data_IF_219104800678
#
_entry.id   IF_219104800678
#
_cell.length_a   1.000
_cell.length_b   1.000
_cell.length_c   1.000
_cell.angle_alpha   90.00
_cell.angle_beta   90.00
_cell.angle_gamma   90.00
#
_symmetry.space_group_name_H-M   'P 1'
#
loop_
_entity.id
_entity.type
_entity.pdbx_description
1 polymer ?
#
# COMPACT_ATOMS: atom_id res chain seq x y z
N UNK A 1 -33.14 -14.59 6.61
CA UNK A 1 -31.97 -14.68 7.66
C UNK A 1 -31.36 -16.32 7.68
N UNK A 2 -30.26 -15.99 7.76
CA UNK A 2 -28.72 -16.70 7.45
C UNK A 2 -29.63 -18.07 8.76
N UNK A 3 -29.70 -19.03 8.19
CA UNK A 3 -29.58 -20.40 8.96
C UNK A 3 -28.68 -21.37 9.26
N UNK A 4 -28.07 -21.43 8.68
CA UNK A 4 -26.66 -22.06 8.46
C UNK A 4 -26.85 -23.32 8.00
N UNK A 5 -28.19 -23.92 6.89
CA UNK A 5 -28.05 -25.06 6.40
C UNK A 5 -27.21 -25.34 5.38
N UNK A 6 -27.35 -26.81 5.25
CA UNK A 6 -26.23 -26.71 3.99
C UNK A 6 -25.90 -26.57 2.72
N UNK A 7 -27.76 -26.38 2.47
CA UNK A 7 -27.76 -25.67 0.71
C UNK A 7 -27.07 -23.76 1.06
N UNK A 8 -27.08 -23.17 2.24
CA UNK A 8 -27.02 -22.16 2.43
C UNK A 8 -25.00 -22.07 2.30
N UNK A 9 -24.58 -22.44 2.53
CA UNK A 9 -23.35 -23.05 2.94
C UNK A 9 -22.36 -23.19 1.37
N UNK A 10 -23.10 -24.34 1.18
CA UNK A 10 -22.51 -24.66 -0.27
C UNK A 10 -23.06 -23.44 -1.33
N UNK A 11 -24.04 -22.64 -1.69
CA UNK A 11 -23.98 -21.33 -2.30
C UNK A 11 -22.86 -20.32 -1.39
N UNK A 12 -22.80 -19.71 -0.63
CA UNK A 12 -22.03 -19.05 0.06
C UNK A 12 -20.44 -19.76 -0.55
N UNK A 13 -20.21 -20.91 -0.16
CA UNK A 13 -18.56 -21.15 -0.93
C UNK A 13 -18.15 -20.34 -1.85
N UNK A 14 -19.58 -21.32 -3.05
CA UNK A 14 -19.32 -20.87 -4.59
C UNK A 14 -19.28 -19.24 -4.73
N UNK A 15 -20.23 -18.83 -4.01
CA UNK A 15 -20.56 -16.92 -4.45
C UNK A 15 -19.01 -16.28 -3.43
N UNK A 16 -18.35 -16.94 -2.25
CA UNK A 16 -17.09 -16.55 -2.02
C UNK A 16 -16.22 -16.74 -2.68
N UNK A 17 -15.81 -17.98 -3.59
CA UNK A 17 -14.44 -18.40 -4.37
C UNK A 17 -14.83 -17.36 -5.66
N UNK A 18 -16.16 -17.36 -6.51
CA UNK A 18 -16.61 -16.13 -7.26
C UNK A 18 -16.18 -14.59 -7.22
N UNK A 19 -16.43 -14.18 -6.29
CA UNK A 19 -16.49 -12.50 -5.42
C UNK A 19 -14.53 -12.68 -5.40
N UNK A 20 -13.86 -13.33 -4.59
CA UNK A 20 -12.48 -13.42 -5.03
C UNK A 20 -12.15 -13.34 -5.98
N UNK A 21 -12.37 -14.41 -7.00
CA UNK A 21 -11.90 -14.20 -8.64
C UNK A 21 -12.05 -12.90 -9.04
N UNK A 22 -13.37 -12.48 -9.11
CA UNK A 22 -13.62 -11.13 -9.34
C UNK A 22 -12.98 -9.78 -8.50
N UNK A 23 -12.68 -9.92 -7.66
CA UNK A 23 -12.21 -9.29 -6.83
C UNK A 23 -11.12 -8.31 -7.50
N UNK A 24 -10.11 -9.93 -7.61
CA UNK A 24 -8.73 -10.06 -8.01
C UNK A 24 -8.48 -9.28 -9.43
N UNK A 25 -9.05 -9.15 -10.48
CA UNK A 25 -8.96 -8.41 -11.73
C UNK A 25 -9.15 -7.12 -11.05
N UNK A 26 -10.61 -6.73 -10.38
CA UNK A 26 -10.56 -5.56 -10.32
C UNK A 26 -9.85 -4.48 -9.23
N UNK A 27 -9.10 -5.37 -8.18
CA UNK A 27 -8.67 -4.67 -7.83
C UNK A 27 -6.88 -3.81 -8.16
N UNK A 28 -6.62 -4.85 -9.20
CA UNK A 28 -5.41 -4.21 -10.18
C UNK A 28 -6.14 -3.29 -11.21
N UNK A 29 -7.35 -3.30 -11.76
CA UNK A 29 -7.85 -2.30 -12.68
C UNK A 29 -8.17 -1.17 -11.81
N UNK A 30 -8.35 -1.33 -11.04
CA UNK A 30 -9.02 0.50 -10.35
C UNK A 30 -7.59 0.83 -9.93
N UNK A 31 -6.68 0.53 -9.34
CA UNK A 31 -5.41 1.02 -9.49
C UNK A 31 -4.45 1.87 -10.68
N UNK A 32 -4.83 0.52 -11.89
CA UNK A 32 -4.79 1.06 -12.84
C UNK A 32 -5.05 2.20 -13.54
N UNK A 33 -6.54 2.58 -13.45
CA UNK A 33 -7.51 3.33 -13.67
C UNK A 33 -6.95 4.99 -13.07
N UNK A 34 -6.53 4.93 -11.68
CA UNK A 34 -6.42 5.74 -11.47
C UNK A 34 -4.86 6.08 -11.90
N UNK A 35 -4.16 5.41 -12.18
CA UNK A 35 -2.38 5.34 -12.72
C UNK A 35 -2.69 6.05 -14.12
N UNK A 36 -3.77 5.55 -14.97
CA UNK A 36 -4.28 6.06 -16.00
C UNK A 36 -4.21 7.72 -16.59
N UNK A 37 -4.83 8.11 -15.40
CA UNK A 37 -4.85 9.98 -15.42
C UNK A 37 -3.69 10.83 -14.95
N UNK A 38 -2.58 10.14 -14.66
CA UNK A 38 -1.27 10.34 -14.77
C UNK A 38 -0.90 10.18 -16.59
N UNK A 39 -0.89 8.53 -16.34
CA UNK A 39 -0.06 7.63 -17.31
C UNK A 39 -0.08 8.37 -19.24
N UNK A 40 -1.31 8.81 -19.27
CA UNK A 40 -1.83 9.38 -20.12
C UNK A 40 -1.50 10.72 -20.72
N UNK A 41 -0.95 11.13 -19.91
CA UNK A 41 -0.95 12.98 -19.78
C UNK A 41 0.61 12.77 -20.49
N UNK A 42 0.56 13.89 -21.41
CA UNK A 42 2.16 14.50 -21.78
C UNK A 42 2.96 15.14 -21.03
N UNK A 43 2.85 15.59 -19.82
CA UNK A 43 3.37 16.18 -18.71
C UNK A 43 5.13 15.17 -18.61
N UNK A 44 5.92 15.69 -18.47
CA UNK A 44 7.24 14.99 -18.63
C UNK A 44 7.29 14.24 -16.91
N UNK A 45 7.76 13.18 -16.86
CA UNK A 45 7.43 12.32 -15.91
C UNK A 45 6.00 11.35 -15.67
N UNK A 46 4.91 12.19 -16.45
CA UNK A 46 3.64 11.42 -15.66
C UNK A 46 3.79 10.47 -17.16
N UNK A 47 4.01 10.80 -18.26
CA UNK A 47 3.97 10.03 -19.79
C UNK A 47 4.67 8.23 -19.37
N UNK A 48 4.52 7.26 -18.64
CA UNK A 48 5.48 6.35 -18.70
C UNK A 48 4.57 5.10 -18.25
N UNK A 49 4.91 4.29 -19.39
CA UNK A 49 3.92 3.19 -19.46
C UNK A 49 4.18 1.93 -18.47
N UNK A 50 4.84 2.39 -17.69
CA UNK A 50 5.35 0.99 -15.87
C UNK A 50 4.41 1.89 -14.68
N UNK A 51 3.84 3.46 -15.21
CA UNK A 51 2.98 3.99 -14.06
C UNK A 51 1.88 2.35 -13.43
N UNK A 52 0.90 2.13 -14.47
CA UNK A 52 -0.14 1.11 -13.60
C UNK A 52 0.48 -0.14 -12.92
N UNK A 53 1.38 -1.23 -13.34
CA UNK A 53 1.47 -2.33 -12.87
C UNK A 53 2.07 -1.51 -11.31
N UNK A 54 3.36 -0.28 -11.23
CA UNK A 54 4.09 0.50 -10.37
C UNK A 54 2.72 1.34 -9.26
N UNK A 55 1.83 1.70 -9.76
CA UNK A 55 0.92 1.99 -8.99
C UNK A 55 -0.49 1.24 -8.20
N UNK A 56 -0.33 -0.15 -8.75
CA UNK A 56 -0.84 -1.58 -8.14
C UNK A 56 0.19 -1.94 -7.07
N UNK A 57 1.57 -2.12 -7.37
CA UNK A 57 2.40 -2.90 -6.33
C UNK A 57 2.77 -1.49 -5.33
N UNK A 58 2.39 0.25 -5.27
CA UNK A 58 2.01 0.74 -4.33
C UNK A 58 1.48 0.86 -3.37
N UNK A 59 0.13 0.75 -4.06
CA UNK A 59 -1.00 0.13 -3.66
C UNK A 59 -0.85 -0.89 -2.62
N UNK A 60 -0.46 -1.96 -2.83
CA UNK A 60 -0.47 -3.29 -1.90
C UNK A 60 0.64 -3.77 -0.94
N UNK A 61 1.81 -2.22 -1.32
CA UNK A 61 2.72 -1.76 -0.32
C UNK A 61 2.44 -0.92 0.53
N UNK A 62 1.43 0.00 0.48
CA UNK A 62 0.99 1.18 1.17
C UNK A 62 -0.01 0.74 1.95
N UNK A 63 -0.85 -0.34 1.61
CA UNK A 63 -2.19 -1.10 1.82
C UNK A 63 -1.57 -2.25 3.43
N UNK A 64 -0.81 -2.83 3.13
CA UNK A 64 0.27 -3.79 4.51
C UNK A 64 0.51 -2.95 5.15
N UNK A 65 1.19 -1.66 4.98
CA UNK A 65 1.49 -1.28 5.88
C UNK A 65 0.46 -0.53 6.92
N UNK A 66 -0.24 -0.11 5.97
CA UNK A 66 -1.57 0.69 6.81
C UNK A 66 -2.61 -0.25 7.66
N UNK A 67 -2.45 -1.21 7.32
CA UNK A 67 -3.37 -2.86 7.94
C UNK A 67 -2.13 -2.90 9.25
N UNK A 68 -0.84 -3.09 9.23
CA UNK A 68 0.22 -3.35 10.32
C UNK A 68 -0.19 -2.07 11.17
N UNK A 69 0.11 -1.03 10.63
CA UNK A 69 -0.40 0.42 11.57
C UNK A 69 -1.58 0.28 12.39
N UNK A 70 -2.45 -0.04 12.57
CA UNK A 70 -3.58 -0.21 13.06
C UNK A 70 -3.63 -1.68 13.70
N UNK A 71 -3.50 -2.86 13.05
CA UNK A 71 -3.68 -3.97 13.52
C UNK A 71 -2.25 -3.93 15.10
N UNK A 72 -1.36 -3.99 14.51
CA UNK A 72 -0.26 -3.99 15.54
C UNK A 72 -1.31 -3.28 17.25
N UNK A 73 -1.52 -2.20 17.25
CA UNK A 73 -2.03 -1.69 18.56
C UNK A 73 -3.50 -2.37 19.04
N UNK A 74 -4.30 -2.66 18.12
CA UNK A 74 -6.13 -3.65 17.95
C UNK A 74 -5.10 -4.52 18.59
N UNK A 75 -4.37 -4.92 18.10
CA UNK A 75 -4.08 -6.67 18.83
C UNK A 75 -3.77 -6.83 20.16
N UNK A 76 -2.71 -5.63 20.90
CA UNK A 76 -2.63 -5.60 22.07
C UNK A 76 -3.76 -4.79 22.71
N UNK A 77 -4.43 -4.06 22.32
CA UNK A 77 -5.68 -3.10 22.85
C UNK A 77 -6.97 -4.75 23.19
N UNK A 78 -6.59 -5.10 22.73
CA UNK A 78 -8.18 -6.32 22.16
C UNK A 78 -7.92 -7.59 23.02
N UNK A 79 -6.24 -7.82 23.08
CA UNK A 79 -6.33 -9.25 23.47
C UNK A 79 -5.91 -9.99 22.63
N UNK A 80 -5.53 -9.82 21.20
CA UNK A 80 -6.18 -10.92 19.93
C UNK A 80 -4.82 -11.64 19.45
N UNK A 81 -3.76 -11.86 20.72
CA UNK A 81 -2.47 -12.68 20.26
C UNK A 81 -2.65 -13.77 19.74
N UNK A 82 -3.30 -14.42 20.43
CA UNK A 82 -3.46 -15.90 19.73
C UNK A 82 -4.28 -16.03 18.26
N UNK A 83 -5.13 -15.24 18.02
CA UNK A 83 -5.30 -15.02 16.62
C UNK A 83 -4.71 -14.52 15.79
N UNK A 84 -3.80 -13.51 16.48
CA UNK A 84 -3.24 -12.60 15.11
C UNK A 84 -1.94 -12.95 15.71
N UNK A 85 -1.62 -14.14 15.44
CA UNK A 85 0.04 -14.97 15.69
C UNK A 85 1.16 -13.79 14.83
N UNK A 86 2.27 -14.40 15.73
CA UNK A 86 3.32 -13.81 14.42
C UNK A 86 3.74 -14.00 13.07
N UNK A 87 3.02 -15.60 12.86
CA UNK A 87 3.13 -16.57 11.49
C UNK A 87 2.51 -15.21 10.61
N UNK A 88 1.44 -14.68 10.79
CA UNK A 88 0.92 -13.26 10.20
C UNK A 88 1.35 -11.83 10.10
N UNK A 89 2.43 -11.62 11.18
CA UNK A 89 3.30 -10.38 11.14
C UNK A 89 4.69 -10.58 9.95
N UNK A 90 5.21 -11.98 10.36
CA UNK A 90 6.26 -12.39 9.74
C UNK A 90 5.73 -12.44 7.86
N UNK A 91 4.65 -13.13 7.84
CA UNK A 91 4.28 -12.99 6.31
C UNK A 91 3.36 -11.49 5.36
N UNK A 92 3.10 -10.99 6.32
CA UNK A 92 2.91 -9.50 6.21
C UNK A 92 3.95 -8.54 6.21
N UNK A 93 5.28 -8.58 6.68
CA UNK A 93 6.57 -8.36 6.46
C UNK A 93 7.12 -8.70 5.30
N UNK A 94 6.74 -9.98 4.44
CA UNK A 94 7.26 -10.21 3.46
C UNK A 94 6.73 -10.03 2.76
N UNK A 95 5.32 -9.53 2.51
CA UNK A 95 4.49 -9.11 1.06
C UNK A 95 4.97 -7.79 1.21
N UNK A 96 5.05 -6.45 2.36
CA UNK A 96 5.57 -5.37 2.13
C UNK A 96 7.27 -5.24 1.58
N UNK A 97 7.87 -5.98 2.20
CA UNK A 97 9.20 -5.96 1.30
C UNK A 97 9.26 -6.10 -0.01
N UNK A 98 8.27 -7.42 -0.74
CA UNK A 98 8.69 -7.62 -1.98
C UNK A 98 7.91 -6.51 -2.79
N UNK A 99 6.66 -6.20 -2.56
CA UNK A 99 5.82 -5.09 -3.01
C UNK A 99 7.27 -3.66 -2.97
N UNK A 100 7.37 -3.58 -1.82
CA UNK A 100 8.51 -2.50 -1.92
C UNK A 100 9.70 -2.52 -2.80
N UNK A 101 9.72 -4.01 -2.65
CA UNK A 101 11.23 -4.00 -4.06
C UNK A 101 10.42 -3.56 -5.50
N UNK A 102 9.19 -3.78 -5.80
CA UNK A 102 8.87 -3.50 -6.93
C UNK A 102 8.40 -2.06 -7.19
N UNK A 103 8.21 -1.40 -6.42
CA UNK A 103 8.11 0.16 -5.84
C UNK A 103 9.90 0.62 -6.31
N UNK A 104 10.68 -0.16 -5.61
CA UNK A 104 11.91 0.82 -6.00
C UNK A 104 12.32 0.57 -7.05
N UNK A 105 12.09 -0.75 -7.52
CA UNK A 105 12.41 -1.12 -9.46
C UNK A 105 11.78 0.09 -10.10
N UNK A 106 10.66 0.38 -9.75
CA UNK A 106 9.98 1.50 -10.43
C UNK A 106 10.41 2.47 -10.65
N UNK A 107 11.05 3.29 -9.21
CA UNK A 107 12.20 4.31 -9.26
C UNK A 107 13.30 4.34 -10.01
N UNK A 108 14.10 3.40 -10.25
CA UNK A 108 15.19 2.85 -10.98
C UNK A 108 14.82 2.59 -12.12
N UNK A 109 13.60 2.09 -12.67
CA UNK A 109 13.44 2.18 -14.14
C UNK A 109 12.77 3.31 -14.57
N UNK A 110 12.58 4.43 -13.89
CA UNK A 110 11.80 5.81 -14.25
C UNK A 110 13.30 6.78 -14.31
N UNK A 111 14.31 6.92 -13.36
CA UNK A 111 15.51 7.21 -13.66
C UNK A 111 16.03 6.84 -15.12
N UNK A 112 16.37 5.66 -15.52
CA UNK A 112 16.88 5.00 -16.56
C UNK A 112 16.46 4.97 -17.60
N UNK A 113 14.92 5.15 -17.51
CA UNK A 113 14.47 5.23 -18.50
C UNK A 113 14.29 7.02 -19.40
N UNK A 114 14.43 8.01 -18.17
CA UNK A 114 14.37 9.55 -18.38
C UNK A 114 16.12 9.64 -19.00
N UNK A 115 17.01 8.88 -18.81
CA UNK A 115 17.99 9.25 -18.69
C UNK A 115 18.45 8.13 -20.72
N UNK A 116 17.41 7.56 -20.47
CA UNK A 116 18.20 6.77 -21.96
C UNK A 116 17.26 7.18 -23.02
N UNK A 117 15.85 8.04 -22.91
CA UNK A 117 15.15 8.32 -23.54
C UNK A 117 15.69 9.42 -24.74
N UNK A 118 16.83 10.35 -23.99
CA UNK A 118 17.13 11.08 -24.66
C UNK A 118 16.56 12.74 -24.62
N UNK A 119 15.17 12.42 -24.31
CA UNK A 119 14.28 13.51 -23.97
C UNK A 119 14.98 14.58 -23.06
N UNK A 120 15.00 15.79 -23.21
CA UNK A 120 15.80 17.08 -22.61
C UNK A 120 15.09 17.31 -21.11
N UNK A 121 13.37 17.36 -21.12
CA UNK A 121 12.49 17.36 -20.55
C UNK A 121 12.19 16.13 -19.73
N UNK A 122 12.39 15.06 -19.51
CA UNK A 122 12.20 13.87 -18.87
C UNK A 122 13.46 13.75 -18.05
N UNK A 123 14.81 14.28 -18.39
CA UNK A 123 16.26 14.30 -18.08
C UNK A 123 15.80 15.55 -16.89
N UNK A 124 15.21 16.44 -17.68
CA UNK A 124 15.91 17.80 -16.43
C UNK A 124 14.55 17.12 -15.45
N UNK A 125 13.30 17.04 -15.62
CA UNK A 125 12.47 16.25 -14.90
C UNK A 125 13.05 15.48 -13.42
N UNK A 126 13.98 14.63 -13.77
CA UNK A 126 14.82 13.69 -13.12
C UNK A 126 15.72 14.23 -11.88
N UNK A 127 16.57 15.23 -12.81
CA UNK A 127 17.67 16.55 -11.84
C UNK A 127 16.95 17.24 -11.10
N UNK A 128 15.69 17.79 -11.20
CA UNK A 128 14.75 18.57 -10.51
C UNK A 128 14.20 17.92 -9.81
N UNK A 129 14.11 16.68 -9.77
CA UNK A 129 13.42 15.49 -8.49
C UNK A 129 15.03 15.75 -6.84
N UNK A 130 16.06 15.59 -8.27
CA UNK A 130 16.98 15.21 -7.44
C UNK A 130 17.55 16.57 -6.52
N UNK A 131 17.70 17.53 -7.40
CA UNK A 131 18.51 18.96 -6.97
C UNK A 131 17.61 19.89 -6.70
N UNK A 132 16.33 20.05 -7.26
CA UNK A 132 15.63 21.29 -7.25
C UNK A 132 14.99 21.64 -5.72
N UNK A 133 13.80 22.37 -5.86
CA UNK A 133 13.09 23.00 -4.89
C UNK A 133 12.80 21.62 -3.64
N UNK A 134 12.12 20.83 -4.36
CA UNK A 134 11.45 19.56 -4.01
C UNK A 134 12.55 18.26 -3.37
N UNK A 135 14.13 18.71 -3.73
CA UNK A 135 14.66 17.60 -3.41
C UNK A 135 14.82 17.04 -1.94
N UNK A 136 14.02 17.71 -0.92
CA UNK A 136 14.08 16.92 0.10
C UNK A 136 12.90 16.07 0.52
N UNK A 137 12.23 16.08 -0.07
CA UNK A 137 11.01 15.80 -0.51
C UNK A 137 11.26 14.21 -0.97
N UNK A 138 12.22 14.08 -2.38
CA UNK A 138 12.00 13.28 -3.26
C UNK A 138 13.17 12.62 -2.17
N UNK A 139 14.28 13.01 -1.99
CA UNK A 139 15.19 11.93 -0.51
C UNK A 139 14.34 11.39 0.39
N UNK A 140 13.50 12.20 1.60
CA UNK A 140 12.67 11.75 2.20
C UNK A 140 11.63 10.49 1.61
N UNK A 141 11.48 9.99 0.10
CA UNK A 141 10.47 9.48 -0.76
C UNK A 141 11.37 7.94 -0.59
N UNK A 142 12.82 8.44 -1.35
CA UNK A 142 13.99 7.19 -0.88
C UNK A 142 14.19 6.38 0.08
N UNK A 143 14.22 7.26 1.15
CA UNK A 143 14.96 6.86 2.53
C UNK A 143 13.48 6.09 3.00
N UNK A 144 12.37 6.18 3.14
CA UNK A 144 11.28 5.88 3.73
C UNK A 144 10.31 4.30 2.80
N UNK A 145 10.49 4.54 1.77
CA UNK A 145 10.08 3.57 0.88
C UNK A 145 10.75 2.18 0.02
N UNK A 146 12.52 2.77 -0.06
CA UNK A 146 13.50 2.03 -0.59
C UNK A 146 14.55 1.69 0.88
N UNK A 147 15.00 2.70 1.80
CA UNK A 147 15.86 1.92 3.11
C UNK A 147 15.13 1.36 4.05
N UNK A 148 13.93 1.90 4.19
CA UNK A 148 13.30 1.88 5.80
C UNK A 148 12.98 0.32 5.90
N UNK A 149 12.64 -0.31 4.26
CA UNK A 149 12.14 -1.60 4.37
C UNK A 149 13.40 -2.61 4.21
N UNK A 150 14.28 -1.71 3.97
CA UNK A 150 15.72 -3.16 4.16
C UNK A 150 16.02 -3.89 5.24
N UNK A 151 15.61 -3.53 6.78
CA UNK A 151 15.94 -4.24 7.68
C UNK A 151 14.78 -5.56 7.30
N UNK A 152 13.66 -5.32 6.60
CA UNK A 152 12.73 -6.94 6.60
C UNK A 152 13.06 -7.64 6.08
N UNK A 153 14.46 -8.09 5.14
CA UNK A 153 15.16 -8.83 5.06
C UNK A 153 15.82 -10.39 6.04
N UNK A 154 15.94 -9.53 7.68
CA UNK A 154 16.25 -9.71 8.82
C UNK A 154 14.35 -10.58 9.39
N UNK A 155 14.51 -12.05 9.35
CA UNK A 155 13.84 -12.60 10.23
C UNK A 155 13.30 -11.96 11.64
N UNK A 156 14.67 -11.57 12.46
CA UNK A 156 14.73 -10.99 13.56
C UNK A 156 13.83 -9.36 13.52
N UNK A 157 13.51 -8.62 12.36
CA UNK A 157 13.21 -7.60 12.10
C UNK A 157 11.66 -7.57 12.00
N UNK A 158 11.57 -8.84 10.93
CA UNK A 158 10.08 -9.21 10.77
C UNK A 158 9.43 -10.05 11.55
N UNK A 159 10.04 -10.20 12.85
CA UNK A 159 9.42 -11.08 14.27
C UNK A 159 9.46 -10.09 15.20
N UNK A 160 9.97 -8.56 15.00
CA UNK A 160 9.73 -7.67 15.99
C UNK A 160 8.66 -6.73 15.45
N UNK A 161 7.32 -6.34 16.55
CA UNK A 161 6.46 -6.05 16.34
C UNK A 161 6.74 -4.47 16.57
N UNK A 162 7.59 -3.81 17.49
CA UNK A 162 8.16 -2.39 17.51
C UNK A 162 8.82 -1.91 15.79
N UNK A 163 9.60 -3.24 15.16
CA UNK A 163 10.15 -2.75 14.03
C UNK A 163 9.10 -2.80 13.00
N UNK A 164 8.54 -3.84 13.15
CA UNK A 164 6.79 -3.72 12.03
C UNK A 164 6.28 -2.22 12.34
N UNK A 165 6.14 -1.95 13.43
CA UNK A 165 5.05 -0.60 13.40
C UNK A 165 6.06 0.12 12.76
N UNK A 166 7.15 0.90 13.55
CA UNK A 166 8.08 1.85 12.87
C UNK A 166 8.47 1.54 11.24
N UNK A 167 8.58 0.62 10.93
CA UNK A 167 8.66 0.00 9.43
C UNK A 167 7.29 0.77 8.50
N UNK A 168 6.40 0.26 9.50
CA UNK A 168 4.95 0.21 8.65
C UNK A 168 4.76 2.11 8.72
N UNK A 169 5.27 2.73 9.63
CA UNK A 169 4.98 4.03 9.47
C UNK A 169 5.61 4.85 8.42
N UNK A 170 6.84 4.69 8.65
CA UNK A 170 7.42 5.14 7.72
C UNK A 170 6.97 4.94 5.99
N UNK A 171 6.46 3.60 5.71
CA UNK A 171 6.15 3.40 4.41
C UNK A 171 5.05 4.08 4.34
N UNK A 172 4.55 4.40 5.30
CA UNK A 172 2.51 5.33 5.17
C UNK A 172 3.02 6.74 4.72
N UNK A 173 3.83 7.35 5.35
CA UNK A 173 4.65 8.58 5.11
C UNK A 173 5.58 8.19 3.62
N UNK A 174 6.35 7.31 3.29
CA UNK A 174 6.52 7.22 2.19
C UNK A 174 5.87 7.32 1.00
N UNK A 175 5.32 6.46 1.07
CA UNK A 175 3.58 6.15 0.06
C UNK A 175 2.88 7.76 -0.54
N UNK A 176 2.40 8.63 0.65
CA UNK A 176 2.45 10.14 0.71
C UNK A 176 3.49 10.71 0.29
N UNK A 177 4.62 10.71 0.38
CA UNK A 177 5.65 11.36 -0.47
C UNK A 177 5.70 11.13 -2.15
N UNK A 178 5.19 9.79 -2.47
CA UNK A 178 5.41 9.25 -3.71
C UNK A 178 4.52 10.22 -4.10
N UNK A 179 3.36 10.28 -4.16
CA UNK A 179 2.13 10.75 -4.86
C UNK A 179 2.16 12.30 -4.67
N UNK A 180 3.00 13.34 -3.70
CA UNK A 180 3.45 14.32 -3.81
C UNK A 180 4.68 14.57 -5.11
N UNK A 181 5.79 13.51 -4.76
CA UNK A 181 6.41 13.89 -5.76
C UNK A 181 6.09 13.78 -7.29
N UNK A 182 5.29 12.74 -7.82
CA UNK A 182 4.64 12.51 -8.77
C UNK A 182 4.17 13.89 -9.07
N UNK A 183 2.87 14.08 -8.40
CA UNK A 183 1.98 15.14 -8.68
C UNK A 183 2.93 17.17 -9.03
N UNK A 184 2.93 17.34 -7.67
CA UNK A 184 3.46 18.69 -7.41
C UNK A 184 4.95 18.58 -8.29
N UNK A 185 5.82 17.94 -8.37
CA UNK A 185 7.36 17.67 -8.97
C UNK A 185 7.18 17.65 -10.22
N UNK A 186 5.84 17.05 -11.05
CA UNK A 186 6.08 17.26 -12.39
C UNK A 186 5.38 18.41 -13.28
N UNK A 187 4.44 19.29 -12.32
CA UNK A 187 3.87 19.74 -12.49
C UNK A 187 4.49 21.56 -12.35
N UNK A 188 5.20 21.50 -10.86
CA UNK A 188 5.51 22.99 -11.62
C UNK A 188 6.64 23.41 -11.89
N UNK A 189 7.52 22.54 -12.80
CA UNK A 189 8.49 23.01 -13.67
C UNK A 189 8.06 21.99 -15.12
N UNK A 190 7.08 22.31 -15.88
CA UNK A 190 6.32 21.33 -17.29
C UNK A 190 7.79 22.33 -18.53
N UNK A 191 7.53 22.09 -19.84
CA UNK A 191 7.95 22.56 -20.39
C UNK A 191 8.24 23.68 -20.84
N UNK A 192 7.49 24.84 -20.43
CA UNK A 192 7.86 25.90 -20.53
C UNK A 192 8.10 26.72 -19.42
N UNK A 193 9.28 27.65 -19.08
CA UNK A 193 9.98 28.08 -18.27
C UNK A 193 9.16 29.17 -17.39
N UNK A 194 8.66 30.16 -18.24
CA UNK A 194 7.50 31.03 -17.74
C UNK A 194 6.15 30.38 -17.11
N UNK A 195 5.65 29.35 -17.01
CA UNK A 195 4.31 29.05 -16.56
C UNK A 195 5.06 28.20 -14.96
N UNK A 196 6.09 28.05 -14.93
CA UNK A 196 6.93 27.39 -13.57
C UNK A 196 6.72 28.49 -12.03
N UNK A 197 6.37 27.59 -10.85
CA UNK A 197 5.43 27.96 -9.77
C UNK A 197 5.77 27.28 -8.73
N UNK A 198 5.63 27.59 -7.90
CA UNK A 198 5.95 26.63 -6.44
C UNK A 198 4.20 26.60 -5.59
N UNK A 199 4.08 25.03 -4.94
CA UNK A 199 3.35 24.75 -4.25
C UNK A 199 3.34 24.97 -3.21
N UNK A 200 2.29 25.80 -2.32
CA UNK A 200 2.26 26.48 -1.02
C UNK A 200 0.91 25.90 -0.39
N UNK A 201 1.40 24.75 0.77
CA UNK A 201 -0.24 24.12 1.03
C UNK A 201 -0.88 25.30 1.60
N UNK A 202 -2.11 25.51 1.75
CA UNK A 202 -2.75 26.33 2.31
C UNK A 202 -3.14 25.67 3.63
N UNK A 203 -4.28 26.41 4.70
CA UNK A 203 -4.44 25.95 5.84
C UNK A 203 -5.76 24.65 5.48
N UNK A 204 -5.89 24.89 4.23
CA UNK A 204 -7.55 23.70 3.89
C UNK A 204 -7.07 23.11 3.32
N UNK A 205 -6.27 22.87 2.84
CA UNK A 205 -5.17 21.47 2.29
C UNK A 205 -5.13 20.37 3.00
N UNK A 206 -3.97 21.37 4.58
CA UNK A 206 -3.84 20.44 5.86
C UNK A 206 -5.61 19.94 6.63
N UNK A 207 -6.21 20.93 6.68
CA UNK A 207 -7.99 20.83 7.31
C UNK A 207 -8.34 19.55 6.69
N UNK A 208 -8.13 19.43 5.62
CA UNK A 208 -8.77 17.96 4.54
C UNK A 208 -8.49 17.06 4.33
N UNK A 209 -6.80 17.04 4.64
CA UNK A 209 -5.92 16.05 5.51
C UNK A 209 -6.19 15.16 6.60
N UNK A 210 -6.31 16.14 7.22
CA UNK A 210 -6.08 15.86 8.69
C UNK A 210 -7.67 15.31 8.95
N UNK A 211 -8.83 16.05 8.69
CA UNK A 211 -10.11 15.92 8.58
C UNK A 211 -10.40 14.05 7.83
N UNK A 212 -9.50 13.65 6.80
CA UNK A 212 -9.60 12.06 5.96
C UNK A 212 -9.71 11.07 7.01
N UNK A 213 -8.70 12.07 7.94
CA UNK A 213 -7.88 11.16 8.50
C UNK A 213 -8.79 10.48 10.19
N UNK A 214 -9.21 11.78 10.44
CA UNK A 214 -10.05 11.51 11.50
C UNK A 214 -11.30 10.86 10.81
N UNK A 215 -11.93 11.42 9.88
CA UNK A 215 -12.99 10.61 9.76
C UNK A 215 -12.92 8.99 9.71
N UNK A 216 -11.60 8.78 9.10
CA UNK A 216 -11.13 6.86 8.59
C UNK A 216 -11.61 6.49 10.21
N UNK A 217 -10.78 7.26 11.12
CA UNK A 217 -10.20 6.28 12.30
C UNK A 217 -11.90 6.71 13.06
N UNK A 218 -12.96 7.48 12.78
CA UNK A 218 -13.57 7.34 13.65
C UNK A 218 -15.08 6.26 12.94
N UNK A 219 -14.65 5.89 11.77
CA UNK A 219 -15.48 5.36 11.10
C UNK A 219 -15.12 3.54 11.12
N UNK A 220 -13.68 3.48 11.63
CA UNK A 220 -12.93 2.27 11.91
C UNK A 220 -13.12 1.82 13.42
N UNK A 221 -13.31 2.82 14.36
CA UNK A 221 -13.72 2.85 15.87
C UNK A 221 -15.22 2.18 16.10
N UNK A 222 -16.26 2.84 15.06
CA UNK A 222 -17.24 2.71 15.40
C UNK A 222 -17.24 0.90 14.61
N UNK A 223 -16.27 0.74 13.50
CA UNK A 223 -16.77 -0.40 12.97
C UNK A 223 -16.44 -2.21 13.63
N UNK A 224 -15.17 -1.90 14.47
CA UNK A 224 -14.53 -2.80 15.86
C UNK A 224 -15.83 -2.46 17.08
N UNK A 225 -16.37 -0.95 17.47
CA UNK A 225 -17.16 -1.29 18.63
C UNK A 225 -18.45 -2.16 18.59
N UNK A 226 -19.11 -2.39 16.51
CA UNK A 226 -20.20 -2.54 16.47
C UNK A 226 -20.12 -4.31 15.83
N UNK A 227 -18.91 -3.87 15.39
CA UNK A 227 -19.45 -5.18 14.71
C UNK A 227 -17.99 -6.03 14.87
N UNK A 228 -17.84 -8.03 14.78
CA UNK A 228 -16.49 -8.99 15.02
C UNK A 228 -15.78 -8.64 14.29
N UNK A 229 -14.71 -8.20 15.01
CA UNK A 229 -13.52 -7.75 13.70
C UNK A 229 -12.67 -8.89 13.50
N UNK A 230 -13.14 -10.08 13.78
CA UNK A 230 -12.81 -11.14 13.24
C UNK A 230 -13.66 -12.12 12.60
N UNK A 231 -13.40 -12.98 11.43
CA UNK A 231 -14.24 -14.06 11.31
C UNK A 231 -14.37 -14.87 11.65
N UNK A 232 -15.46 -15.19 12.85
CA UNK A 232 -15.79 -16.33 13.60
C UNK A 232 -15.81 -17.63 12.99
N UNK A 233 -16.46 -17.47 11.50
CA UNK A 233 -16.88 -19.02 11.02
C UNK A 233 -15.52 -19.72 10.31
N UNK A 234 -14.91 -18.83 9.60
CA UNK A 234 -13.67 -19.17 8.64
C UNK A 234 -12.52 -19.80 10.17
N UNK A 235 -12.64 -18.66 11.01
CA UNK A 235 -11.67 -19.15 12.40
C UNK A 235 -12.13 -20.40 12.45
N UNK A 236 -13.44 -20.95 12.59
CA UNK A 236 -13.87 -22.33 13.48
C UNK A 236 -13.69 -23.00 12.40
N UNK A 237 -13.56 -23.02 11.17
CA UNK A 237 -12.85 -23.88 9.73
C UNK A 237 -11.81 -24.62 9.91
N UNK A 238 -10.72 -23.48 10.69
CA UNK A 238 -9.07 -23.34 10.34
C UNK A 238 -8.64 -24.32 11.48
N UNK A 239 -9.66 -25.06 12.70
CA UNK A 239 -9.24 -25.28 13.70
C UNK A 239 -8.80 -26.92 13.70
N UNK A 240 -7.96 -27.48 14.29
CA UNK A 240 -7.88 -28.32 14.48
C UNK A 240 -8.80 -29.74 14.28
N UNK A 241 -9.82 -29.72 15.23
CA UNK A 241 -11.30 -30.23 15.07
C UNK A 241 -12.26 -30.16 13.91
N UNK A 242 -12.00 -28.97 12.93
CA UNK A 242 -12.43 -29.01 12.06
C UNK A 242 -11.68 -30.08 10.70
N UNK A 243 -10.70 -30.20 10.63
CA UNK A 243 -9.59 -31.05 10.03
C UNK A 243 -10.38 -32.27 9.99
N UNK A 244 -10.98 -33.03 9.17
CA UNK A 244 -11.37 -34.22 8.67
C UNK A 244 -10.21 -35.53 8.96
N UNK A 245 -10.06 -36.12 9.96
CA UNK A 245 -8.39 -36.50 9.91
C UNK A 245 -8.84 -37.88 9.17
N UNK A 246 -7.92 -37.68 8.15
CA UNK A 246 -7.57 -39.55 7.16
C UNK A 246 -7.50 -40.50 8.60
N UNK A 247 -8.23 -41.26 7.99
CA UNK A 247 -7.58 -42.55 8.41
C UNK A 247 -5.82 -42.88 8.30
N UNK A 248 -5.11 -42.90 9.79
CA UNK A 248 -3.78 -43.76 9.12
C UNK A 248 -4.01 -45.24 8.15
N UNK A 249 -3.64 -44.87 7.51
CA UNK A 249 -2.87 -46.15 6.66
C UNK A 249 -2.13 -47.11 7.43
N UNK A 250 -2.25 -47.54 8.08
CA UNK A 250 -1.81 -49.17 8.62
C UNK A 250 -1.51 -50.37 7.68
#
# INVERSE_FOLDING_TARGET
>A
GWRGSARHWHNYESAYLLLAGLSTPLVLSVHSVVSFDFASGQVPGWHATIFPPYFVAGAVFAGFAMVLTLMIPLRKLFGLEDFITMKHMDNMGKVMLVTGLIVGYGYLVEIFTAWYSGNIYEWYMIRNRIFGPYKLIWMSLILCNVLAIQPLWFRKARKSIAALWIISMFVNFGMWFERFVIIPTSLHRDFLPGSWGMYYPTRWDFATFFGSIGLFMALMFLFVRVFPAIAMFEMKGLTPDAKVKEPAHG
#
